data_IF_808373332942
#
_entry.id   IF_808373332942
#
_cell.length_a   1.000
_cell.length_b   1.000
_cell.length_c   1.000
_cell.angle_alpha   90.00
_cell.angle_beta   90.00
_cell.angle_gamma   90.00
#
_symmetry.space_group_name_H-M   'P 1'
#
loop_
_entity.id
_entity.type
_entity.pdbx_description
1 polymer ?
#
# COMPACT_ATOMS: atom_id res chain seq x y z
N UNK A 1 2.15 4.05 2.86
CA UNK A 1 0.96 3.26 1.77
C UNK A 1 1.72 3.61 0.52
N UNK A 2 1.50 3.32 -0.57
CA UNK A 2 1.17 3.58 -2.32
C UNK A 2 -0.29 4.26 -2.59
N UNK A 3 0.10 5.29 -3.31
CA UNK A 3 -1.25 5.87 -4.15
C UNK A 3 -1.58 5.11 -4.71
N UNK A 4 -2.63 4.33 -5.17
CA UNK A 4 -3.49 3.40 -5.76
C UNK A 4 -4.39 4.25 -7.36
N UNK A 5 -3.72 4.34 -8.25
CA UNK A 5 -4.76 5.11 -9.32
C UNK A 5 -6.00 4.23 -9.75
N UNK A 6 -6.82 3.92 -9.41
CA UNK A 6 -8.09 3.51 -9.75
C UNK A 6 -8.63 3.48 -11.57
N UNK A 7 -8.10 1.85 -12.32
CA UNK A 7 -8.97 1.90 -13.52
C UNK A 7 -10.15 1.29 -13.71
N UNK A 8 -10.71 0.90 -14.46
CA UNK A 8 -12.60 1.34 -15.01
C UNK A 8 -12.60 -0.07 -14.69
N UNK A 9 -13.45 -0.49 -13.83
CA UNK A 9 -14.10 -2.16 -12.90
C UNK A 9 -14.10 -2.60 -14.20
N UNK A 10 -13.91 -3.82 -13.67
CA UNK A 10 -14.16 -5.01 -14.67
C UNK A 10 -15.44 -5.40 -14.86
N UNK A 11 -16.26 -5.68 -16.45
CA UNK A 11 -17.54 -5.83 -17.02
C UNK A 11 -18.15 -6.53 -16.18
N UNK A 12 -17.52 -7.90 -15.14
CA UNK A 12 -18.35 -8.81 -14.54
C UNK A 12 -18.55 -7.94 -12.97
N UNK A 13 -18.55 -7.06 -12.53
CA UNK A 13 -18.83 -6.16 -11.59
C UNK A 13 -20.08 -5.47 -12.28
N UNK A 14 -19.94 -4.89 -13.53
CA UNK A 14 -20.93 -4.37 -14.03
C UNK A 14 -21.92 -5.09 -14.45
N UNK A 15 -22.20 -6.37 -15.00
CA UNK A 15 -22.85 -7.07 -15.16
C UNK A 15 -23.58 -7.75 -13.65
N UNK A 16 -22.86 -8.08 -12.56
CA UNK A 16 -23.21 -8.31 -11.25
C UNK A 16 -23.95 -6.88 -10.67
N UNK A 17 -24.18 -6.09 -11.03
CA UNK A 17 -24.81 -5.04 -10.04
C UNK A 17 -25.96 -5.01 -10.94
N UNK A 18 -26.24 -5.35 -12.14
CA UNK A 18 -27.66 -5.13 -12.93
C UNK A 18 -28.65 -6.64 -12.49
N UNK A 19 -27.95 -7.61 -12.07
CA UNK A 19 -28.15 -9.05 -11.35
C UNK A 19 -29.59 -8.48 -10.50
N UNK A 20 -30.48 -9.30 -10.63
CA UNK A 20 -31.79 -9.50 -9.67
C UNK A 20 -31.44 -9.95 -8.04
N UNK A 21 -31.16 -8.74 -6.71
CA UNK A 21 -30.28 -8.97 -5.40
C UNK A 21 -29.06 -9.13 -5.46
N UNK A 22 -27.92 -8.81 -6.85
CA UNK A 22 -27.14 -8.38 -6.28
C UNK A 22 -26.54 -8.23 -5.09
N UNK A 23 -25.67 -8.65 -4.40
CA UNK A 23 -24.58 -8.17 -3.83
C UNK A 23 -23.15 -8.80 -3.14
N UNK A 24 -22.32 -8.34 -2.87
CA UNK A 24 -21.17 -8.92 -2.60
C UNK A 24 -20.68 -10.08 -1.93
N UNK A 25 -21.73 -10.63 -1.55
CA UNK A 25 -21.45 -11.80 -1.10
C UNK A 25 -21.75 -13.18 -2.27
N UNK A 26 -22.97 -12.78 -2.77
CA UNK A 26 -22.97 -13.59 -4.31
C UNK A 26 -21.76 -12.89 -5.54
N UNK A 27 -21.12 -12.06 -5.33
CA UNK A 27 -20.17 -11.85 -6.58
C UNK A 27 -19.36 -12.82 -6.80
N UNK A 28 -19.60 -13.05 -8.22
CA UNK A 28 -17.87 -14.26 -8.07
C UNK A 28 -16.65 -13.23 -8.45
N UNK A 29 -15.87 -12.88 -7.06
CA UNK A 29 -14.73 -12.19 -7.36
C UNK A 29 -13.43 -12.40 -7.49
N UNK A 30 -13.26 -13.35 -9.27
CA UNK A 30 -11.70 -13.46 -9.22
C UNK A 30 -11.51 -12.38 -10.29
N UNK A 31 -12.30 -11.91 -11.26
CA UNK A 31 -12.21 -11.03 -12.10
C UNK A 31 -11.82 -9.57 -11.43
N UNK A 32 -12.61 -9.75 -10.15
CA UNK A 32 -12.55 -7.79 -9.56
C UNK A 32 -10.75 -8.53 -8.62
N UNK A 33 -10.94 -9.33 -8.09
CA UNK A 33 -9.55 -9.56 -7.57
C UNK A 33 -8.04 -9.44 -8.64
N UNK A 34 -7.99 -9.70 -9.64
CA UNK A 34 -7.02 -9.57 -10.58
C UNK A 34 -6.89 -8.22 -10.83
N UNK A 35 -7.88 -7.73 -11.22
CA UNK A 35 -8.42 -6.11 -11.35
C UNK A 35 -7.75 -5.33 -10.62
N UNK A 36 -7.96 -5.76 -9.04
CA UNK A 36 -7.31 -4.82 -8.15
C UNK A 36 -6.06 -5.51 -7.88
N UNK A 37 -5.40 -5.90 -8.14
CA UNK A 37 -4.37 -7.11 -7.77
C UNK A 37 -3.25 -6.18 -8.76
N UNK A 38 -3.83 -5.84 -10.03
CA UNK A 38 -3.18 -5.39 -11.17
C UNK A 38 -2.80 -3.98 -11.14
N UNK A 39 -3.79 -3.16 -10.76
CA UNK A 39 -4.17 -2.05 -10.44
C UNK A 39 -2.88 -1.57 -9.18
N UNK A 40 -2.77 -2.50 -7.86
CA UNK A 40 -2.06 -2.28 -7.07
C UNK A 40 -0.60 -2.31 -7.45
N UNK A 41 -0.40 -3.24 -8.87
CA UNK A 41 1.06 -3.47 -8.72
C UNK A 41 1.60 -4.72 -7.86
N UNK A 42 0.41 -5.34 -7.39
CA UNK A 42 0.88 -6.78 -7.17
C UNK A 42 1.20 -6.61 -5.61
N UNK A 43 0.96 -5.33 -4.89
CA UNK A 43 1.18 -5.57 -3.27
C UNK A 43 -0.16 -4.86 -2.28
N UNK A 44 -0.14 -5.13 -0.78
CA UNK A 44 -1.64 -4.90 -0.62
C UNK A 44 -1.27 -3.58 0.33
N UNK A 45 -2.71 -2.76 -0.52
CA UNK A 45 -3.16 -1.43 -0.17
C UNK A 45 -2.69 -0.69 0.72
N UNK A 46 -2.49 -1.51 2.17
CA UNK A 46 -1.91 -0.89 3.27
C UNK A 46 -0.55 -0.79 3.61
N UNK A 47 -0.17 -2.29 3.81
CA UNK A 47 1.51 -2.45 4.15
C UNK A 47 2.47 -2.53 3.55
N UNK A 48 2.26 -2.65 1.92
CA UNK A 48 3.16 -2.57 0.85
C UNK A 48 3.13 -4.30 0.73
N UNK A 49 3.41 -5.49 1.16
CA UNK A 49 3.53 -6.51 1.39
C UNK A 49 3.19 -7.12 0.26
N UNK A 50 3.79 -8.43 -0.29
CA UNK A 50 3.69 -8.82 -1.80
C UNK A 50 2.16 -9.66 -1.59
N UNK A 51 1.41 -9.23 -2.58
CA UNK A 51 0.32 -10.43 -2.17
C UNK A 51 0.32 -11.69 -3.49
N UNK A 52 0.24 -12.50 -3.38
CA UNK A 52 0.64 -14.06 -3.89
C UNK A 52 0.05 -14.12 -4.90
N UNK A 53 -0.24 -14.05 -6.53
CA UNK A 53 -0.52 -14.24 -7.70
C UNK A 53 -1.22 -15.49 -7.49
N UNK A 54 -0.73 -16.87 -6.92
CA UNK A 54 -1.87 -17.90 -6.52
C UNK A 54 -2.48 -17.85 -5.50
N UNK A 55 -3.65 -18.24 -5.17
CA UNK A 55 -4.60 -18.26 -4.14
C UNK A 55 -4.28 -18.99 -3.08
N UNK A 56 -2.87 -19.48 -3.12
CA UNK A 56 -2.25 -20.51 -1.95
C UNK A 56 -1.68 -19.28 -0.97
N UNK A 57 -2.29 -19.61 0.43
CA UNK A 57 -1.57 -19.02 2.03
C UNK A 57 -0.42 -18.14 1.99
N UNK A 58 -0.01 -16.74 2.40
CA UNK A 58 -1.56 -15.81 2.60
C UNK A 58 -3.03 -15.67 2.25
N UNK A 59 -4.29 -15.98 2.29
CA UNK A 59 -5.21 -15.13 1.80
C UNK A 59 -5.10 -13.62 1.38
N UNK A 60 -5.74 -13.18 0.24
CA UNK A 60 -5.98 -11.54 0.01
C UNK A 60 -7.21 -11.36 0.88
N UNK A 61 -7.98 -10.00 1.16
CA UNK A 61 -9.05 -9.91 1.34
C UNK A 61 -9.50 -8.53 0.08
N UNK A 62 -10.52 -8.17 -0.28
CA UNK A 62 -11.11 -7.62 -1.20
C UNK A 62 -11.28 -6.46 -0.13
N UNK A 63 -10.53 -5.54 0.53
CA UNK A 63 -10.90 -4.79 1.00
C UNK A 63 -12.26 -3.22 0.83
N UNK A 64 -12.90 -3.36 1.68
CA UNK A 64 -13.78 -2.34 1.43
C UNK A 64 -13.58 -1.27 2.51
N UNK A 65 -13.21 0.18 1.56
CA UNK A 65 -12.27 1.52 2.45
C UNK A 65 -13.48 2.18 3.30
N UNK A 66 -14.96 1.92 3.04
CA UNK A 66 -16.13 2.22 3.77
C UNK A 66 -16.69 1.15 3.88
N UNK A 67 -16.43 0.50 5.29
CA UNK A 67 -16.99 -1.14 5.38
C UNK A 67 -18.33 -1.40 5.33
N UNK A 68 -18.48 -2.45 4.92
CA UNK A 68 -19.81 -2.55 4.81
C UNK A 68 -21.17 -2.48 5.56
N UNK A 69 -20.20 -2.89 6.32
CA UNK A 69 -21.28 -3.35 7.52
C UNK A 69 -21.96 -2.09 7.96
N UNK A 70 -21.34 -0.48 7.78
CA UNK A 70 -21.75 0.90 7.92
C UNK A 70 -22.43 1.60 6.84
N UNK A 71 -21.86 0.76 5.43
CA UNK A 71 -21.90 1.43 4.46
C UNK A 71 -21.86 0.30 3.32
N UNK A 72 -23.34 -0.28 3.51
CA UNK A 72 -24.11 -1.09 3.08
C UNK A 72 -24.24 -1.00 1.31
N UNK A 73 -24.68 0.33 0.42
CA UNK A 73 -24.77 0.76 -0.46
C UNK A 73 -23.56 1.36 -1.40
N UNK A 74 -22.07 0.71 -0.90
CA UNK A 74 -21.15 0.66 -1.04
C UNK A 74 -20.37 -0.36 -1.24
N UNK A 75 -21.21 -1.31 -0.64
CA UNK A 75 -20.68 -3.11 -0.94
C UNK A 75 -20.37 -3.51 -2.59
N UNK A 76 -20.77 -2.54 -3.25
CA UNK A 76 -20.53 -2.84 -4.49
C UNK A 76 -19.50 -2.04 -5.53
N UNK A 77 -19.63 -0.89 -5.26
CA UNK A 77 -18.60 0.39 -5.90
C UNK A 77 -17.20 0.39 -5.92
N UNK A 78 -16.57 -0.23 -7.07
CA UNK A 78 -15.45 -0.29 -7.20
C UNK A 78 -14.27 0.47 -6.86
N UNK A 79 -14.47 1.69 -6.58
CA UNK A 79 -14.12 3.06 -6.14
C UNK A 79 -13.67 2.69 -4.42
N UNK A 80 -14.62 2.17 -4.31
CA UNK A 80 -14.33 1.37 -2.55
C UNK A 80 -13.37 0.65 -2.37
N UNK A 81 -13.35 -0.24 -3.34
CA UNK A 81 -12.92 -1.60 -2.88
C UNK A 81 -11.43 -1.08 -3.53
N UNK A 82 -10.35 -2.32 -2.52
CA UNK A 82 -8.94 -2.26 -2.67
C UNK A 82 -8.47 -3.76 -2.31
N UNK A 83 -7.35 -4.04 -2.41
CA UNK A 83 -6.70 -5.66 -1.94
C UNK A 83 -5.81 -5.97 -1.32
N UNK A 84 -6.43 -6.09 -0.03
CA UNK A 84 -5.14 -5.90 1.30
C UNK A 84 -4.64 -7.59 1.27
N UNK A 85 -3.82 -8.15 2.05
CA UNK A 85 -3.35 -9.21 2.91
C UNK A 85 -4.37 -9.78 3.91
N UNK A 86 -3.92 -10.92 4.22
CA UNK A 86 -4.61 -11.33 5.13
C UNK A 86 -4.87 -10.53 7.05
N UNK A 87 -3.33 -10.35 7.24
CA UNK A 87 -3.20 -9.62 7.69
C UNK A 87 -2.63 -10.16 9.32
N UNK A 88 -2.44 -11.67 8.94
CA UNK A 88 -2.85 -12.50 10.12
C UNK A 88 -3.71 -13.04 10.56
N UNK A 89 -4.94 -12.80 9.92
CA UNK A 89 -6.55 -13.69 10.34
C UNK A 89 -6.49 -14.43 10.64
N UNK A 90 -6.84 -14.97 12.06
CA UNK A 90 -7.10 -16.06 12.90
C UNK A 90 -6.02 -15.70 14.13
N UNK A 91 -5.26 -14.81 14.02
CA UNK A 91 -4.27 -14.78 14.99
C UNK A 91 -4.97 -13.47 16.25
N UNK A 92 -4.27 -14.12 17.57
CA UNK A 92 -4.77 -12.97 18.37
C UNK A 92 -5.20 -11.10 17.51
N UNK A 93 -5.86 -10.38 18.20
CA UNK A 93 -6.39 -9.39 17.74
C UNK A 93 -4.59 -8.17 17.42
N UNK A 94 -3.94 -8.26 18.96
CA UNK A 94 -2.56 -7.62 18.68
C UNK A 94 -1.72 -7.86 18.07
N UNK A 95 -2.19 -8.94 17.46
CA UNK A 95 -0.68 -9.53 15.94
C UNK A 95 -1.73 -9.26 14.73
N UNK A 96 -2.64 -8.81 14.59
CA UNK A 96 -3.65 -8.57 13.22
C UNK A 96 -3.03 -7.14 12.78
N UNK A 97 -3.09 -7.47 11.49
CA UNK A 97 -2.66 -6.10 10.44
C UNK A 97 -4.15 -5.56 10.03
N UNK A 98 -3.72 -4.85 9.21
CA UNK A 98 -4.27 -4.13 7.38
C UNK A 98 -5.65 -4.07 7.66
N UNK A 99 -6.49 -4.73 6.67
CA UNK A 99 -7.72 -4.92 6.26
C UNK A 99 -8.85 -5.11 7.75
N UNK A 100 -7.87 -6.58 8.15
CA UNK A 100 -8.12 -7.93 9.18
C UNK A 100 -8.15 -6.96 11.04
N UNK A 101 -7.31 -6.17 10.87
CA UNK A 101 -7.38 -5.33 12.27
C UNK A 101 -8.03 -4.39 12.24
N UNK A 102 -8.47 -3.05 10.91
CA UNK A 102 -9.26 -2.65 10.71
C UNK A 102 -10.95 -2.93 11.12
N UNK A 103 -10.99 -3.68 10.52
CA UNK A 103 -12.52 -4.33 10.96
C UNK A 103 -13.37 -3.62 10.29
N UNK A 104 -14.36 -3.01 10.83
CA UNK A 104 -15.69 -1.93 10.72
C UNK A 104 -14.92 -0.72 10.90
N UNK A 105 -13.89 -0.33 11.33
CA UNK A 105 -13.36 1.12 12.28
C UNK A 105 -13.51 2.31 10.29
N UNK A 106 -13.53 3.45 10.84
CA UNK A 106 -13.64 4.04 9.60
C UNK A 106 -11.90 4.95 9.34
N UNK A 107 -11.44 4.81 8.76
CA UNK A 107 -9.82 5.75 8.15
C UNK A 107 -10.22 6.70 7.67
N UNK A 108 -9.58 7.81 7.90
CA UNK A 108 -9.61 8.78 7.40
C UNK A 108 -9.01 9.42 6.16
N UNK A 109 -8.14 8.77 5.52
CA UNK A 109 -7.49 8.84 4.21
C UNK A 109 -7.70 7.43 3.50
N UNK A 110 -7.98 7.39 2.14
CA UNK A 110 -8.28 6.03 1.08
C UNK A 110 -6.89 6.44 0.37
N UNK A 111 -6.41 4.93 0.27
CA UNK A 111 -4.86 5.12 -0.60
C UNK A 111 -5.22 5.29 -2.31
N UNK A 112 -6.59 5.62 -2.79
CA UNK A 112 -7.22 5.72 -3.92
C UNK A 112 -7.39 6.84 -4.01
N UNK A 113 -7.35 8.31 -2.97
CA UNK A 113 -7.93 9.44 -3.28
C UNK A 113 -7.01 10.31 -3.75
N UNK A 114 -7.02 10.70 -4.89
CA UNK A 114 -6.52 11.33 -5.98
C UNK A 114 -6.20 13.00 -6.12
N UNK A 115 -7.23 13.60 -4.96
CA UNK A 115 -6.89 14.82 -4.00
C UNK A 115 -5.85 14.96 -3.07
N UNK A 116 -6.29 13.65 -1.76
CA UNK A 116 -5.20 13.80 -1.49
C UNK A 116 -3.92 12.90 -1.63
N UNK A 117 -2.98 12.89 -1.88
CA UNK A 117 -1.83 11.69 -1.97
C UNK A 117 -1.37 11.23 -0.45
N UNK A 118 -1.84 9.60 -0.41
CA UNK A 118 -1.14 9.54 0.77
C UNK A 118 0.46 9.51 0.86
N UNK A 119 1.11 9.33 -0.49
CA UNK A 119 2.33 9.22 -0.22
C UNK A 119 3.36 10.51 0.27
N UNK A 120 2.55 11.62 0.11
CA UNK A 120 2.94 12.62 0.87
C UNK A 120 2.88 13.19 2.33
N UNK A 121 1.66 11.75 3.34
CA UNK A 121 1.14 12.56 4.37
C UNK A 121 1.67 11.24 4.74
N UNK A 122 2.72 10.08 4.79
CA UNK A 122 3.42 9.33 4.83
C UNK A 122 4.91 9.38 5.87
N UNK A 123 5.36 9.15 6.39
CA UNK A 123 7.02 9.11 6.38
C UNK A 123 7.56 7.96 7.11
N UNK A 124 8.84 7.60 7.27
CA UNK A 124 9.73 6.43 7.91
C UNK A 124 10.78 6.73 8.28
N UNK A 125 11.15 6.28 9.70
CA UNK A 125 12.20 6.52 10.72
C UNK A 125 13.26 5.56 10.03
N UNK A 126 14.48 5.22 10.76
CA UNK A 126 15.46 4.88 10.09
C UNK A 126 15.34 2.91 10.70
N UNK A 127 14.69 3.15 11.76
CA UNK A 127 14.82 1.57 12.64
C UNK A 127 12.65 0.88 11.96
N UNK A 128 12.33 1.68 10.59
CA UNK A 128 11.38 0.79 10.04
C UNK A 128 9.84 1.11 10.53
N UNK A 129 9.78 2.38 11.21
CA UNK A 129 8.96 2.80 11.91
C UNK A 129 7.57 3.61 10.98
N UNK A 130 6.50 3.70 10.70
CA UNK A 130 6.02 4.21 9.51
C UNK A 130 4.86 5.13 10.63
N UNK A 131 5.17 6.46 10.11
CA UNK A 131 4.19 7.60 10.64
C UNK A 131 3.73 9.00 9.89
N UNK A 132 2.94 9.42 10.25
CA UNK A 132 2.38 10.89 9.98
C UNK A 132 3.00 12.17 10.59
N UNK A 133 2.78 13.11 10.60
CA UNK A 133 2.35 14.11 10.85
C UNK A 133 0.80 14.98 11.00
N UNK A 134 0.33 14.13 10.50
CA UNK A 134 -1.47 13.96 10.40
C UNK A 134 -1.74 13.34 11.88
N UNK A 135 -1.89 14.14 13.13
CA UNK A 135 -2.53 13.11 14.26
C UNK A 135 -3.62 11.93 13.85
N UNK A 136 -4.49 12.57 13.44
CA UNK A 136 -5.75 11.52 12.96
C UNK A 136 -5.03 10.40 12.26
N UNK A 137 -4.01 10.46 11.07
CA UNK A 137 -3.62 9.50 10.29
C UNK A 137 -2.46 8.89 11.10
N UNK A 138 -2.14 9.29 11.64
CA UNK A 138 -0.61 8.78 12.94
C UNK A 138 -1.62 7.29 13.36
N UNK A 139 -2.40 7.98 14.25
CA UNK A 139 -2.97 6.89 15.36
C UNK A 139 -3.68 6.19 14.27
N UNK A 140 -4.54 6.39 13.26
CA UNK A 140 -5.16 4.99 12.45
C UNK A 140 -3.73 4.35 11.85
N UNK A 141 -2.59 4.69 11.32
CA UNK A 141 -1.82 3.56 10.98
C UNK A 141 -1.04 2.71 12.35
N UNK A 142 -1.28 3.33 13.44
CA UNK A 142 -1.03 2.66 15.33
C UNK A 142 -2.15 1.47 15.14
N UNK A 143 -3.20 1.90 15.61
CA UNK A 143 -4.35 1.48 16.62
C UNK A 143 -5.30 1.16 15.52
N UNK A 144 -5.66 1.45 14.12
CA UNK A 144 -6.53 0.96 13.58
C UNK A 144 -5.82 -0.48 12.67
N UNK A 145 -4.85 0.55 11.93
CA UNK A 145 -3.97 -0.81 11.00
C UNK A 145 -3.09 -1.90 11.49
N UNK A 146 -2.46 -1.06 12.53
CA UNK A 146 -1.35 -1.97 13.41
C UNK A 146 0.11 -1.89 11.97
N UNK A 147 0.17 -1.16 11.81
CA UNK A 147 1.05 -1.46 10.43
C UNK A 147 2.69 -1.37 11.28
N UNK A 148 2.42 -1.13 12.18
CA UNK A 148 3.82 -0.44 13.44
C UNK A 148 4.23 -2.03 13.95
N UNK A 149 2.94 -2.71 13.87
CA UNK A 149 3.57 -4.35 14.34
C UNK A 149 5.43 -4.84 13.22
N UNK A 150 5.46 -5.67 14.70
CA UNK A 150 7.35 -5.96 14.85
C UNK A 150 7.54 -6.52 13.59
N UNK A 151 7.00 -7.48 12.46
CA UNK A 151 7.37 -8.21 11.23
C UNK A 151 7.06 -7.28 10.47
N UNK A 152 6.54 -5.92 10.13
CA UNK A 152 6.17 -4.71 9.19
C UNK A 152 7.88 -4.42 9.30
N UNK A 153 7.63 -3.46 10.63
CA UNK A 153 8.62 -2.78 11.05
C UNK A 153 10.04 -3.29 10.86
N UNK A 154 10.23 -4.48 11.30
CA UNK A 154 11.70 -5.19 10.58
C UNK A 154 11.79 -5.49 9.06
N UNK A 155 10.70 -5.48 8.45
CA UNK A 155 10.70 -6.08 6.75
C UNK A 155 10.96 -4.14 6.62
N UNK A 156 10.63 -2.70 6.94
CA UNK A 156 10.88 -1.52 6.81
C UNK A 156 12.02 -1.16 6.67
N UNK A 157 12.16 -1.49 7.96
CA UNK A 157 14.03 -0.93 8.32
C UNK A 157 14.87 -1.79 7.48
N UNK A 158 14.68 -3.05 7.01
CA UNK A 158 15.94 -3.87 6.02
C UNK A 158 15.94 -2.96 4.63
N UNK A 159 14.81 -2.54 4.06
CA UNK A 159 14.51 -1.43 3.26
C UNK A 159 15.47 -0.64 3.51
N UNK A 160 15.05 0.24 3.56
CA UNK A 160 15.67 1.35 4.49
C UNK A 160 17.37 1.28 4.63
N UNK A 161 17.26 0.84 5.19
CA UNK A 161 19.54 0.47 5.31
C UNK A 161 19.76 0.08 4.31
N UNK A 162 18.86 -1.08 3.51
CA UNK A 162 19.88 -1.42 2.00
C UNK A 162 19.75 -0.25 1.06
N UNK A 163 18.53 0.63 0.89
CA UNK A 163 18.88 1.79 0.02
C UNK A 163 19.53 2.69 0.41
N UNK A 164 19.94 3.60 2.36
CA UNK A 164 20.74 4.10 2.34
C UNK A 164 21.99 3.81 2.56
N UNK A 165 22.77 2.23 2.43
CA UNK A 165 23.81 1.54 1.59
C UNK A 165 24.15 1.71 0.75
N UNK A 166 23.38 1.71 -0.47
CA UNK A 166 23.33 1.98 -1.90
C UNK A 166 23.73 3.27 -2.32
N UNK A 167 23.03 4.22 -1.55
CA UNK A 167 23.37 5.81 -1.89
C UNK A 167 24.45 5.92 -0.92
N UNK A 168 24.90 5.29 -0.05
CA UNK A 168 26.28 5.92 0.62
C UNK A 168 27.20 5.28 -0.45
N UNK A 169 27.25 4.18 -1.48
CA UNK A 169 28.64 3.32 -1.68
C UNK A 169 28.18 4.45 -3.20
N UNK A 170 27.01 4.32 -3.65
CA UNK A 170 27.51 4.93 -5.11
C UNK A 170 27.77 6.52 -4.68
N UNK A 171 27.64 7.27 -3.89
CA UNK A 171 28.00 8.58 -3.29
C UNK A 171 29.34 8.89 -3.27
N UNK A 172 30.13 7.49 -3.16
CA UNK A 172 31.87 7.47 -2.48
C UNK A 172 32.53 7.33 -4.20
N UNK A 173 31.44 6.68 -5.24
CA UNK A 173 32.32 6.88 -6.09
C UNK A 173 32.03 7.74 -7.53
N UNK A 174 30.54 8.52 -7.19
CA UNK A 174 30.01 10.40 -7.37
C UNK A 174 31.08 11.14 -7.29
N UNK A 175 31.74 11.89 -8.03
CA UNK A 175 32.22 13.17 -7.54
C UNK A 175 31.63 14.66 -7.28
N UNK A 176 30.31 14.40 -8.19
CA UNK A 176 29.78 15.57 -8.79
C UNK A 176 28.46 15.68 -8.03
N UNK A 177 27.88 16.51 -7.63
CA UNK A 177 26.47 16.61 -7.05
C UNK A 177 25.36 16.73 -7.73
N UNK A 178 25.80 17.06 -9.07
CA UNK A 178 24.55 17.26 -10.48
C UNK A 178 24.41 15.55 -10.64
N UNK A 179 25.40 14.55 -10.81
CA UNK A 179 25.55 13.37 -11.17
C UNK A 179 24.89 12.39 -10.01
N UNK A 180 25.37 12.96 -9.01
CA UNK A 180 24.16 12.44 -7.51
C UNK A 180 23.30 12.41 -7.54
N UNK A 181 22.55 13.87 -7.86
CA UNK A 181 20.92 14.30 -7.48
C UNK A 181 20.20 13.04 -8.97
N UNK A 182 21.39 13.14 -10.51
CA UNK A 182 20.54 11.92 -11.19
C UNK A 182 20.28 10.77 -10.81
N UNK A 183 21.64 10.28 -10.06
CA UNK A 183 21.60 9.18 -9.79
C UNK A 183 20.44 8.58 -8.87
N UNK A 184 20.08 9.82 -7.86
CA UNK A 184 18.94 9.61 -7.17
C UNK A 184 17.58 10.11 -7.59
N UNK A 185 17.81 10.51 -8.45
CA UNK A 185 16.54 10.63 -9.85
C UNK A 185 15.96 9.12 -10.56
N UNK A 186 16.92 8.66 -11.02
CA UNK A 186 17.09 7.38 -11.59
C UNK A 186 16.41 6.01 -10.54
N UNK A 187 16.93 6.31 -9.68
CA UNK A 187 16.59 5.26 -8.88
C UNK A 187 15.17 5.10 -8.03
N UNK A 188 14.62 6.54 -7.85
CA UNK A 188 13.66 6.94 -7.55
C UNK A 188 12.74 6.76 -8.88
N UNK A 189 13.18 6.69 -10.06
CA UNK A 189 12.05 6.62 -11.48
C UNK A 189 11.94 4.98 -11.55
N UNK A 190 13.17 4.04 -10.75
CA UNK A 190 13.16 2.89 -10.69
C UNK A 190 11.82 1.99 -9.75
N UNK A 191 11.82 2.79 -8.78
CA UNK A 191 10.90 2.36 -7.42
C UNK A 191 9.84 2.37 -7.64
N UNK A 192 9.85 3.27 -8.50
CA UNK A 192 8.10 4.03 -8.99
C UNK A 192 7.68 3.51 -10.24
N UNK A 193 8.34 2.73 -10.79
CA UNK A 193 7.75 1.81 -12.35
C UNK A 193 7.69 0.53 -11.79
N UNK A 194 6.66 -0.28 -12.68
CA UNK A 194 6.39 -1.84 -12.04
C UNK A 194 7.48 -2.64 -12.93
N UNK A 195 7.91 -3.40 -12.24
CA UNK A 195 9.16 -4.64 -13.07
C UNK A 195 7.85 -5.60 -12.92
N UNK A 196 7.89 -6.31 -14.63
CA UNK A 196 7.19 -7.53 -14.51
C UNK A 196 5.68 -7.26 -14.36
N UNK A 197 5.02 -5.66 -14.37
CA UNK A 197 3.80 -5.81 -13.41
C UNK A 197 3.37 -5.59 -12.16
N UNK A 198 4.96 -5.63 -11.36
CA UNK A 198 4.73 -5.31 -10.19
C UNK A 198 5.66 -4.24 -9.30
N UNK A 199 5.43 -3.58 -8.48
CA UNK A 199 6.18 -2.72 -7.16
C UNK A 199 7.00 -3.52 -6.57
N UNK A 200 7.85 -3.31 -6.11
CA UNK A 200 8.83 -3.59 -5.17
C UNK A 200 8.12 -3.62 -3.74
N UNK A 201 8.23 -4.89 -3.02
CA UNK A 201 7.53 -4.50 -1.62
C UNK A 201 8.57 -3.48 -1.23
N UNK A 202 7.31 -2.51 0.08
CA UNK A 202 7.65 -1.58 0.52
C UNK A 202 8.37 -0.05 0.17
N UNK A 203 8.21 -0.49 -1.45
CA UNK A 203 9.23 0.89 -2.06
C UNK A 203 9.38 1.65 -2.21
N UNK A 204 8.00 2.62 -0.96
CA UNK A 204 7.66 3.52 -0.38
C UNK A 204 8.92 3.61 0.35
N UNK A 205 9.25 3.24 1.38
CA UNK A 205 10.23 3.38 2.06
C UNK A 205 11.43 4.09 1.28
N UNK A 206 11.99 3.35 0.40
CA UNK A 206 12.90 3.68 -0.88
C UNK A 206 12.92 4.99 -1.52
N UNK A 207 11.87 5.03 -1.38
CA UNK A 207 11.42 6.70 -2.10
C UNK A 207 11.53 8.07 -1.25
N UNK A 208 11.01 7.49 -0.20
CA UNK A 208 10.74 8.83 1.13
C UNK A 208 12.90 9.01 1.68
N UNK A 209 12.96 7.73 1.66
CA UNK A 209 14.98 8.19 1.76
C UNK A 209 15.66 9.07 0.83
N UNK A 210 14.91 8.24 -0.33
CA UNK A 210 15.82 9.53 -1.91
C UNK A 210 15.57 10.65 -1.62
N UNK A 211 14.11 10.82 -1.26
CA UNK A 211 13.48 12.41 -1.71
C UNK A 211 14.07 13.03 -0.22
N UNK A 212 14.53 12.53 1.24
CA UNK A 212 14.65 13.33 2.24
C UNK A 212 16.58 13.95 1.29
N UNK A 213 17.37 12.90 0.90
CA UNK A 213 18.11 13.33 0.45
C UNK A 213 18.22 14.34 -0.94
N UNK A 214 17.37 14.05 -1.69
CA UNK A 214 17.11 15.22 -2.76
C UNK A 214 16.96 16.27 -2.17
N UNK A 215 15.56 16.63 -1.24
CA UNK A 215 15.33 18.37 -0.63
C UNK A 215 16.62 18.54 -0.10
N UNK A 216 17.49 17.69 0.62
CA UNK A 216 19.05 18.45 1.26
C UNK A 216 20.30 18.71 0.25
N UNK A 217 19.91 18.76 -0.74
CA UNK A 217 20.48 19.01 -2.21
C UNK A 217 20.34 19.72 -2.80
N UNK A 218 18.68 20.67 -2.48
CA UNK A 218 18.45 21.65 -3.17
C UNK A 218 19.03 22.93 -2.16
#
# INVERSE_FOLDING_TARGET
MKQIIKSNEPFSLTEHRSSQHANFENLPKDDVRTSLLTEQGHICCYCMKRIPETNINPSTKIEHFLCQANHPDQELNYSNMLLACSGQQGSPKHLQTCDTRKGNQTLSFNPSDRIRNIEDLIKYKSNGEIYSSDERLNEELENVLNLNMNTLKINRRIIYEEIQKRIMNEGRRIGNRAMKRRFLEQEKAKLLSLNDGKFREFCMVSVYVIDKKLRRMN
#
